data_IF_899775081445
#
_entry.id   IF_899775081445
#
_cell.length_a   1.000
_cell.length_b   1.000
_cell.length_c   1.000
_cell.angle_alpha   90.00
_cell.angle_beta   90.00
_cell.angle_gamma   90.00
#
_symmetry.space_group_name_H-M   'P 1'
#
loop_
_entity.id
_entity.type
_entity.pdbx_description
1 polymer ?
#
# COMPACT_ATOMS: atom_id res chain seq x y z
N UNK A 1 22.79 -21.24 35.98
CA UNK A 1 22.38 -19.84 36.56
C UNK A 1 22.27 -18.76 35.22
N UNK A 2 21.43 -18.28 34.95
CA UNK A 2 21.12 -17.21 33.92
C UNK A 2 20.46 -18.38 32.54
N UNK A 3 19.21 -18.23 32.48
CA UNK A 3 18.27 -18.03 31.06
C UNK A 3 16.71 -17.85 31.35
N UNK A 4 16.25 -18.18 32.19
CA UNK A 4 14.75 -17.96 32.81
C UNK A 4 13.89 -16.65 32.67
N UNK A 5 14.53 -15.84 31.99
CA UNK A 5 13.85 -14.66 31.71
C UNK A 5 13.19 -14.18 30.17
N UNK A 6 13.27 -15.26 29.35
CA UNK A 6 12.23 -14.88 27.83
C UNK A 6 10.80 -15.05 28.05
N UNK A 7 9.91 -15.04 28.92
CA UNK A 7 8.63 -15.72 28.68
C UNK A 7 8.03 -14.30 29.93
N UNK A 8 9.18 -13.66 30.14
CA UNK A 8 8.23 -12.40 30.74
C UNK A 8 7.66 -10.92 30.17
N UNK A 9 7.73 -11.23 28.49
CA UNK A 9 7.42 -10.06 27.25
C UNK A 9 6.57 -10.41 26.85
N UNK A 10 5.41 -11.38 27.05
CA UNK A 10 4.17 -11.91 26.32
C UNK A 10 2.99 -11.55 27.10
N UNK A 11 3.52 -10.80 28.27
CA UNK A 11 2.06 -10.65 29.43
C UNK A 11 1.71 -9.15 29.15
N UNK A 12 1.46 -8.44 27.67
CA UNK A 12 0.70 -7.17 28.03
C UNK A 12 0.27 -7.30 26.64
N UNK A 13 -0.22 -8.44 26.22
CA UNK A 13 -1.61 -8.29 25.68
C UNK A 13 -2.72 -8.76 26.29
N UNK A 14 -3.71 -7.19 26.96
CA UNK A 14 -4.67 -7.37 27.25
C UNK A 14 -5.87 -8.09 26.71
N UNK A 15 -5.86 -9.26 26.31
CA UNK A 15 -7.16 -10.12 26.03
C UNK A 15 -8.39 -9.70 27.17
N UNK A 16 -9.02 -8.67 26.68
CA UNK A 16 -10.43 -8.60 27.66
C UNK A 16 -10.96 -10.24 27.41
N UNK A 17 -10.82 -10.99 28.39
CA UNK A 17 -11.40 -12.07 28.66
C UNK A 17 -12.09 -12.38 30.09
N UNK A 18 -13.33 -11.93 30.85
CA UNK A 18 -13.87 -13.04 31.86
C UNK A 18 -13.84 -12.07 33.04
N UNK A 19 -13.90 -10.74 33.20
CA UNK A 19 -14.46 -10.02 34.33
C UNK A 19 -15.39 -8.64 33.72
N UNK A 20 -16.64 -9.04 33.87
CA UNK A 20 -17.85 -8.85 34.33
C UNK A 20 -18.63 -7.26 33.40
N UNK A 21 -18.04 -6.64 32.54
CA UNK A 21 -18.62 -5.46 32.06
C UNK A 21 -17.54 -6.15 30.38
N UNK A 22 -18.62 -6.62 29.09
CA UNK A 22 -17.77 -7.43 28.52
C UNK A 22 -18.81 -7.42 27.11
N UNK A 23 -18.65 -6.53 26.12
CA UNK A 23 -19.36 -6.51 24.74
C UNK A 23 -20.21 -7.77 24.37
N UNK A 24 -21.46 -7.97 24.17
CA UNK A 24 -22.06 -8.99 24.12
C UNK A 24 -21.91 -10.09 23.06
N UNK A 25 -22.09 -11.10 22.69
CA UNK A 25 -21.47 -12.11 21.54
C UNK A 25 -21.97 -11.66 20.51
N UNK A 26 -23.30 -10.71 19.99
CA UNK A 26 -23.45 -9.94 18.50
C UNK A 26 -22.11 -8.54 18.59
N UNK A 27 -22.45 -8.39 19.79
CA UNK A 27 -21.64 -7.17 19.59
C UNK A 27 -19.53 -7.39 19.28
N UNK A 28 -19.44 -8.44 19.93
CA UNK A 28 -18.21 -9.06 19.62
C UNK A 28 -17.95 -9.52 18.55
N UNK A 29 -18.93 -9.93 17.54
CA UNK A 29 -18.69 -10.16 16.08
C UNK A 29 -18.42 -8.96 15.37
N UNK A 30 -19.72 -7.88 15.98
CA UNK A 30 -19.28 -6.23 15.24
C UNK A 30 -18.17 -5.68 14.80
N UNK A 31 -17.77 -5.86 16.47
CA UNK A 31 -16.25 -5.46 16.85
C UNK A 31 -15.33 -6.11 15.67
N UNK A 32 -15.47 -7.39 15.94
CA UNK A 32 -14.29 -8.05 15.14
C UNK A 32 -14.57 -7.72 13.54
N UNK A 33 -15.71 -7.63 12.98
CA UNK A 33 -15.56 -7.21 11.88
C UNK A 33 -15.49 -5.34 11.43
N UNK A 34 -15.47 -4.54 12.59
CA UNK A 34 -14.77 -3.31 11.98
C UNK A 34 -12.94 -3.23 12.04
N UNK A 35 -12.60 -4.07 13.31
CA UNK A 35 -10.78 -4.42 12.79
C UNK A 35 -10.79 -5.52 11.71
N UNK A 36 -11.79 -6.19 11.42
CA UNK A 36 -10.90 -6.79 9.63
C UNK A 36 -10.94 -5.99 9.10
N UNK A 37 -12.03 -5.22 9.00
CA UNK A 37 -11.85 -4.29 7.90
C UNK A 37 -11.04 -3.00 7.87
N UNK A 38 -10.36 -2.42 9.11
CA UNK A 38 -9.55 -1.81 9.52
C UNK A 38 -7.82 -2.20 9.05
N UNK A 39 -7.79 -3.93 9.48
CA UNK A 39 -6.31 -4.48 8.40
C UNK A 39 -6.81 -4.35 7.40
N UNK A 40 -8.14 -4.50 6.67
CA UNK A 40 -8.01 -4.44 5.29
C UNK A 40 -8.12 -3.29 4.67
N UNK A 41 -8.09 -2.17 4.92
CA UNK A 41 -7.75 -0.89 5.00
C UNK A 41 -6.41 -0.51 4.87
N UNK A 42 -5.57 -0.70 5.83
CA UNK A 42 -4.55 -0.99 6.12
C UNK A 42 -3.30 -1.55 5.15
N UNK A 43 -3.92 -3.01 5.04
CA UNK A 43 -3.57 -3.64 3.66
C UNK A 43 -3.73 -2.83 2.34
N UNK A 44 -4.57 -2.12 2.18
CA UNK A 44 -5.14 -1.36 0.87
C UNK A 44 -3.94 -0.34 0.95
N UNK A 45 -3.39 0.65 1.84
CA UNK A 45 -2.42 1.61 2.34
C UNK A 45 -1.38 1.29 1.75
N UNK A 46 -0.66 0.15 2.26
CA UNK A 46 0.70 -0.40 1.91
C UNK A 46 1.12 -0.35 1.11
N UNK A 47 -0.33 -1.78 0.37
CA UNK A 47 -0.33 -2.26 -1.08
C UNK A 47 0.32 -0.98 -2.10
N UNK A 48 -0.91 -0.11 -2.33
CA UNK A 48 -1.05 1.08 -3.00
C UNK A 48 0.51 1.79 -2.97
N UNK A 49 1.42 2.07 -1.65
CA UNK A 49 2.71 2.77 -1.45
C UNK A 49 3.21 1.94 -1.89
N UNK A 50 3.64 0.72 -1.82
CA UNK A 50 4.34 -0.10 -2.58
C UNK A 50 4.21 -0.21 -3.80
N UNK A 51 2.90 -0.13 -4.63
CA UNK A 51 2.54 -0.35 -6.28
C UNK A 51 3.20 0.96 -6.62
N UNK A 52 2.80 2.60 -5.72
CA UNK A 52 3.18 4.02 -6.38
C UNK A 52 5.02 3.66 -6.49
N UNK A 53 5.84 3.05 -5.05
CA UNK A 53 7.33 2.99 -5.21
C UNK A 53 7.05 2.14 -5.99
N UNK A 54 6.57 1.31 -6.64
CA UNK A 54 7.38 0.09 -7.92
C UNK A 54 7.26 1.24 -9.51
N UNK A 55 6.04 1.47 -9.02
CA UNK A 55 5.97 2.57 -10.18
C UNK A 55 6.92 3.88 -10.29
N UNK A 56 6.98 4.51 -9.58
CA UNK A 56 7.82 5.58 -9.59
C UNK A 56 9.56 5.09 -9.89
N UNK A 57 9.46 4.18 -9.38
CA UNK A 57 11.11 3.71 -10.02
C UNK A 57 11.24 2.90 -10.91
N UNK A 58 10.14 2.25 -11.59
CA UNK A 58 10.11 2.29 -13.18
C UNK A 58 10.44 3.41 -13.83
N UNK A 59 9.17 4.25 -13.81
CA UNK A 59 9.55 5.69 -14.20
C UNK A 59 10.68 6.40 -13.82
N UNK A 60 11.00 6.69 -13.18
CA UNK A 60 12.78 7.27 -13.17
C UNK A 60 13.53 6.32 -14.18
N UNK A 61 13.51 5.22 -13.74
CA UNK A 61 14.54 4.56 -14.97
C UNK A 61 14.28 4.69 -16.69
N UNK A 62 12.73 4.42 -16.87
CA UNK A 62 12.65 4.96 -18.04
C UNK A 62 12.72 6.60 -18.62
N UNK A 63 12.81 7.27 -17.68
CA UNK A 63 13.29 8.86 -17.78
C UNK A 63 14.68 8.55 -17.76
N UNK A 64 15.70 8.11 -16.77
CA UNK A 64 16.67 8.28 -17.29
C UNK A 64 17.45 7.87 -18.47
N UNK A 65 16.94 6.63 -19.20
CA UNK A 65 17.02 6.06 -20.18
C UNK A 65 16.62 6.91 -21.42
N UNK A 66 15.91 7.36 -21.37
CA UNK A 66 15.58 8.33 -22.47
C UNK A 66 15.83 9.62 -22.93
N UNK A 67 16.07 10.18 -21.26
CA UNK A 67 17.32 11.32 -20.89
C UNK A 67 18.61 10.95 -21.16
N UNK A 68 19.31 10.13 -21.21
CA UNK A 68 20.94 9.26 -21.71
C UNK A 68 20.52 9.08 -23.05
N UNK A 69 19.35 9.03 -23.89
CA UNK A 69 19.68 8.63 -24.76
C UNK A 69 19.47 9.78 -25.53
N UNK A 70 18.72 10.59 -25.41
CA UNK A 70 18.86 12.31 -25.86
C UNK A 70 19.88 13.29 -25.75
N UNK A 71 20.69 13.03 -24.71
CA UNK A 71 21.86 13.28 -23.95
C UNK A 71 22.57 12.85 -25.19
N UNK A 72 23.37 11.41 -25.52
CA UNK A 72 23.88 10.78 -26.42
C UNK A 72 23.61 11.01 -27.79
N UNK A 73 22.35 11.38 -28.48
CA UNK A 73 22.29 12.03 -29.66
C UNK A 73 21.80 13.59 -29.91
N UNK A 74 21.94 14.20 -29.01
CA UNK A 74 21.58 15.69 -28.50
C UNK A 74 23.64 15.86 -28.42
N UNK A 75 24.22 15.04 -27.78
CA UNK A 75 25.68 15.32 -27.93
C UNK A 75 26.27 15.52 -29.57
N UNK A 76 25.54 14.44 -30.13
CA UNK A 76 26.11 14.86 -31.91
C UNK A 76 26.55 16.18 -32.42
N UNK A 77 25.93 17.01 -32.25
CA UNK A 77 25.77 18.32 -32.20
C UNK A 77 27.65 18.96 -32.11
N UNK A 78 27.95 18.58 -31.54
CA UNK A 78 29.81 19.20 -30.51
C UNK A 78 30.60 18.20 -31.31
N UNK A 79 30.65 17.30 -32.45
CA UNK A 79 31.99 16.93 -32.86
C UNK A 79 31.64 15.73 -33.22
N UNK A 80 30.91 14.67 -32.19
CA UNK A 80 30.88 12.97 -32.58
C UNK A 80 30.18 12.45 -33.68
N UNK A 81 29.86 13.32 -34.48
CA UNK A 81 29.19 12.60 -35.64
C UNK A 81 30.22 12.67 -36.74
N UNK A 82 31.63 13.24 -36.37
CA UNK A 82 32.39 13.46 -37.94
C UNK A 82 33.21 12.29 -38.27
N UNK A 83 32.88 10.77 -37.44
CA UNK A 83 32.75 9.74 -37.67
C UNK A 83 31.84 8.84 -37.92
N UNK A 84 31.97 8.21 -39.27
CA UNK A 84 30.77 7.45 -39.80
C UNK A 84 30.28 6.22 -38.59
N UNK A 85 31.73 5.45 -38.09
CA UNK A 85 31.27 4.73 -36.53
C UNK A 85 30.61 4.67 -35.20
N UNK A 86 30.27 6.04 -35.13
CA UNK A 86 29.40 6.50 -34.27
C UNK A 86 28.00 7.23 -35.31
N UNK A 87 27.53 7.40 -36.34
CA UNK A 87 26.49 8.14 -36.69
C UNK A 87 25.89 6.06 -36.24
N UNK A 88 25.83 5.60 -36.76
CA UNK A 88 24.52 3.92 -36.57
C UNK A 88 24.30 4.27 -34.82
N UNK A 89 25.70 4.48 -34.21
CA UNK A 89 25.14 3.88 -33.18
C UNK A 89 24.58 5.35 -32.21
N UNK A 90 24.51 6.31 -32.84
CA UNK A 90 23.68 7.77 -32.18
C UNK A 90 22.25 7.26 -33.06
N UNK A 91 22.00 6.55 -34.01
CA UNK A 91 20.64 6.29 -35.08
C UNK A 91 19.75 5.11 -33.32
N UNK A 92 21.01 4.00 -33.86
CA UNK A 92 20.22 2.87 -32.72
C UNK A 92 19.96 3.42 -31.33
N UNK A 93 20.89 4.18 -30.61
CA UNK A 93 20.14 4.89 -29.28
C UNK A 93 19.17 5.56 -29.31
N UNK A 94 19.15 6.72 -30.46
CA UNK A 94 18.18 7.55 -31.09
C UNK A 94 16.76 6.47 -30.78
N UNK A 95 16.16 5.84 -31.78
CA UNK A 95 15.56 4.87 -31.72
C UNK A 95 15.33 3.79 -30.55
N UNK A 96 15.91 3.65 -30.04
CA UNK A 96 15.66 3.12 -28.44
C UNK A 96 14.45 4.06 -27.77
N UNK A 97 15.42 5.12 -27.47
CA UNK A 97 14.80 5.98 -27.20
C UNK A 97 13.23 6.55 -27.21
N UNK A 98 13.06 7.13 -28.58
CA UNK A 98 11.29 6.67 -29.12
C UNK A 98 10.43 5.80 -28.98
N UNK A 99 11.66 4.49 -29.19
CA UNK A 99 10.91 3.14 -28.84
C UNK A 99 10.06 3.09 -27.08
N UNK A 100 11.26 3.42 -26.25
CA UNK A 100 10.78 3.83 -24.76
C UNK A 100 9.96 4.60 -24.83
N UNK A 101 10.16 5.87 -25.31
CA UNK A 101 8.75 7.27 -25.14
C UNK A 101 7.83 6.67 -24.86
N UNK A 102 7.38 5.63 -26.53
CA UNK A 102 6.11 5.16 -27.04
C UNK A 102 5.65 4.25 -25.61
N UNK A 103 6.84 3.12 -25.58
CA UNK A 103 6.26 2.60 -24.66
C UNK A 103 5.74 3.04 -22.46
N UNK A 104 6.51 3.99 -22.95
CA UNK A 104 5.89 4.82 -21.76
C UNK A 104 4.63 5.38 -21.56
N UNK A 105 4.08 6.52 -22.76
CA UNK A 105 3.30 6.51 -22.78
C UNK A 105 1.71 5.37 -22.80
N UNK A 106 1.96 4.67 -23.84
CA UNK A 106 1.10 3.41 -24.15
C UNK A 106 0.70 2.53 -22.67
N UNK A 107 2.08 2.51 -21.85
CA UNK A 107 1.73 2.05 -20.26
C UNK A 107 0.85 2.81 -19.25
N UNK A 108 0.76 4.22 -20.08
CA UNK A 108 0.35 5.02 -19.15
C UNK A 108 1.20 5.24 -17.50
N UNK A 109 2.30 5.45 -16.69
CA UNK A 109 3.05 4.93 -15.94
C UNK A 109 2.64 6.26 -14.89
N UNK A 110 2.28 7.45 -15.45
CA UNK A 110 2.03 8.96 -15.10
C UNK A 110 0.27 8.52 -14.47
N UNK A 111 -0.07 8.17 -15.18
CA UNK A 111 -1.45 7.85 -14.61
C UNK A 111 -1.59 6.64 -13.14
N UNK A 112 -1.06 5.79 -13.62
CA UNK A 112 -0.47 4.68 -12.62
C UNK A 112 -0.42 5.34 -11.39
N UNK A 113 1.33 6.33 -10.78
CA UNK A 113 1.62 6.88 -10.37
C UNK A 113 0.66 7.66 -9.68
N UNK A 114 -0.12 8.64 -10.19
CA UNK A 114 -1.38 9.01 -9.63
C UNK A 114 -2.47 8.36 -9.31
N UNK A 115 -2.93 7.36 -9.76
CA UNK A 115 -4.06 6.25 -9.24
C UNK A 115 -3.29 5.69 -8.08
N UNK A 116 -1.95 5.07 -7.53
CA UNK A 116 -1.58 4.48 -6.87
C UNK A 116 -1.59 5.73 -5.44
N UNK A 117 -1.24 6.98 -5.50
CA UNK A 117 -0.99 7.45 -4.74
C UNK A 117 -2.32 8.50 -3.74
N UNK A 118 -3.06 8.37 -4.87
CA UNK A 118 -5.00 8.71 -4.61
C UNK A 118 -5.47 7.71 -3.74
N UNK A 119 -5.29 6.58 -4.21
CA UNK A 119 -5.37 5.38 -3.31
C UNK A 119 -4.96 4.98 -1.89
N UNK A 120 -3.50 5.54 -1.90
CA UNK A 120 -2.88 5.27 -0.91
C UNK A 120 -3.51 6.27 0.04
N UNK A 121 -3.72 7.84 -0.33
CA UNK A 121 -4.52 8.53 0.64
C UNK A 121 -5.77 8.11 1.21
N UNK A 122 -6.81 7.92 0.18
CA UNK A 122 -8.02 7.18 0.20
C UNK A 122 -7.88 6.66 1.83
N UNK A 123 -7.39 5.19 1.80
CA UNK A 123 -7.24 4.01 2.48
C UNK A 123 -6.49 4.74 4.02
N UNK A 124 -5.72 5.46 3.29
CA UNK A 124 -5.24 6.03 4.80
C UNK A 124 -6.28 7.03 5.36
N UNK A 125 -6.68 7.62 4.76
CA UNK A 125 -7.88 8.54 5.51
C UNK A 125 -8.66 7.47 6.14
N UNK A 126 -9.10 6.39 5.38
CA UNK A 126 -10.79 5.69 6.04
C UNK A 126 -9.28 4.73 7.10
N UNK A 127 -8.26 3.70 6.94
CA UNK A 127 -7.84 3.27 8.32
C UNK A 127 -7.57 4.30 9.15
N UNK A 128 -7.71 5.61 9.36
CA UNK A 128 -7.31 6.34 10.47
C UNK A 128 -8.83 6.71 11.27
N UNK A 129 -9.53 6.62 10.22
CA UNK A 129 -11.29 6.69 10.67
C UNK A 129 -11.64 5.34 11.36
N UNK A 130 -11.19 4.41 11.11
CA UNK A 130 -11.43 3.14 11.61
C UNK A 130 -10.53 2.81 12.85
N UNK A 131 -9.47 3.12 12.90
CA UNK A 131 -8.43 3.67 14.04
C UNK A 131 -9.24 3.97 15.23
N UNK A 132 -9.75 5.51 14.56
CA UNK A 132 -10.50 6.21 15.70
C UNK A 132 -11.56 5.21 16.29
N UNK A 133 -12.36 5.15 15.59
CA UNK A 133 -14.01 3.54 15.90
C UNK A 133 -12.92 2.85 16.80
N UNK A 134 -12.49 2.58 16.70
CA UNK A 134 -11.45 1.04 17.60
C UNK A 134 -11.03 1.43 18.60
N UNK A 135 -10.77 3.09 18.63
CA UNK A 135 -10.19 3.17 20.07
C UNK A 135 -11.11 4.04 20.67
N UNK A 136 -12.02 4.43 21.02
CA UNK A 136 -13.24 5.09 20.82
C UNK A 136 -14.07 3.89 21.95
N UNK A 137 -14.38 2.38 20.57
CA UNK A 137 -15.07 1.12 21.62
C UNK A 137 -14.29 0.79 22.58
N UNK A 138 -12.77 0.68 22.52
CA UNK A 138 -11.98 -0.06 23.40
C UNK A 138 -12.38 0.95 24.49
N UNK A 139 -12.25 2.31 24.41
CA UNK A 139 -11.99 3.51 25.67
C UNK A 139 -13.87 3.37 26.51
N UNK A 140 -14.56 3.52 26.00
CA UNK A 140 -16.03 2.96 26.16
C UNK A 140 -16.43 1.58 26.42
N UNK A 141 -15.90 0.74 26.13
CA UNK A 141 -15.97 -0.85 26.70
C UNK A 141 -17.45 -1.38 26.30
N UNK A 142 -18.28 -0.77 25.90
CA UNK A 142 -19.83 -0.56 25.11
C UNK A 142 -19.57 -0.38 23.83
N UNK A 143 -20.61 -1.79 23.05
CA UNK A 143 -21.14 -1.58 21.55
C UNK A 143 -21.92 -0.58 21.88
N UNK A 144 -22.50 0.51 21.20
CA UNK A 144 -23.62 1.98 20.86
C UNK A 144 -23.76 1.94 19.50
N UNK A 145 -25.34 2.28 19.54
CA UNK A 145 -25.93 2.63 18.13
C UNK A 145 -25.03 3.48 17.64
N UNK A 146 -24.05 4.31 18.35
CA UNK A 146 -23.62 5.72 17.87
C UNK A 146 -22.04 5.18 17.04
N UNK A 147 -21.76 4.01 17.64
CA UNK A 147 -20.62 3.57 16.69
C UNK A 147 -21.02 2.53 15.95
N UNK A 148 -22.50 2.05 15.97
CA UNK A 148 -22.91 1.59 14.62
C UNK A 148 -23.51 2.03 13.39
N UNK A 149 -23.62 3.64 13.46
CA UNK A 149 -24.19 4.61 12.54
C UNK A 149 -22.66 5.39 12.05
N UNK A 150 -21.68 5.28 12.79
CA UNK A 150 -20.20 5.42 12.40
C UNK A 150 -20.12 4.40 11.67
N UNK A 151 -20.09 3.21 11.97
CA UNK A 151 -19.34 1.89 11.26
C UNK A 151 -19.97 2.16 9.32
N UNK A 152 -21.47 2.12 9.78
CA UNK A 152 -21.90 2.46 8.49
C UNK A 152 -21.66 2.87 7.32
N UNK A 153 -21.51 4.54 7.89
CA UNK A 153 -21.20 5.82 6.97
C UNK A 153 -19.76 5.28 6.65
N UNK A 154 -18.91 4.81 7.47
CA UNK A 154 -17.72 4.43 7.06
C UNK A 154 -17.82 3.30 6.08
N UNK A 155 -18.26 1.85 5.68
CA UNK A 155 -18.65 1.39 4.75
C UNK A 155 -19.07 2.16 3.52
N UNK A 156 -19.74 3.11 3.57
CA UNK A 156 -20.25 3.89 2.76
C UNK A 156 -19.23 4.60 1.99
N UNK A 157 -18.45 4.88 2.77
CA UNK A 157 -17.43 5.55 2.53
C UNK A 157 -16.25 5.08 1.60
N UNK A 158 -16.22 4.10 2.22
CA UNK A 158 -15.37 2.45 1.57
C UNK A 158 -16.03 1.89 0.48
N UNK A 159 -17.36 2.35 -0.16
CA UNK A 159 -17.81 1.37 -1.13
C UNK A 159 -17.98 2.55 -2.29
N UNK A 160 -17.68 3.63 -2.22
CA UNK A 160 -17.16 4.69 -2.76
C UNK A 160 -15.82 4.90 -3.43
N UNK A 161 -14.89 3.97 -2.41
CA UNK A 161 -13.80 3.95 -3.23
C UNK A 161 -13.33 2.35 -4.53
N UNK A 162 -13.37 3.51 -5.98
CA UNK A 162 -13.37 2.09 -6.57
C UNK A 162 -12.57 0.99 -6.43
N UNK A 163 -12.97 -0.03 -6.99
CA UNK A 163 -12.20 -1.20 -6.45
C UNK A 163 -10.78 -1.49 -6.83
N UNK A 164 -10.07 -2.34 -5.92
CA UNK A 164 -8.83 -2.35 -6.81
C UNK A 164 -8.66 -3.02 -8.27
N UNK A 165 -8.18 -2.33 -8.50
CA UNK A 165 -7.52 -3.16 -10.38
C UNK A 165 -6.74 -4.21 -9.98
N UNK A 166 -7.00 -5.79 -10.45
CA UNK A 166 -6.44 -6.74 -10.55
C UNK A 166 -5.01 -6.82 -10.15
N UNK A 167 -4.67 -7.85 -8.94
CA UNK A 167 -3.46 -7.28 -8.61
C UNK A 167 -2.30 -7.10 -9.22
N UNK A 168 -1.27 -6.16 -9.05
CA UNK A 168 -0.13 -5.74 -9.84
C UNK A 168 0.99 -6.20 -9.41
N UNK A 169 0.75 -6.26 -7.69
CA UNK A 169 1.83 -6.76 -6.79
C UNK A 169 1.68 -8.20 -7.17
N UNK A 170 3.16 -9.13 -7.34
CA UNK A 170 3.09 -10.55 -6.68
C UNK A 170 2.96 -10.81 -5.49
N UNK A 171 2.17 -12.19 -5.52
CA UNK A 171 1.35 -13.26 -4.15
C UNK A 171 3.00 -12.99 -3.31
N UNK A 172 3.93 -12.92 -3.11
CA UNK A 172 4.98 -12.82 -2.56
C UNK A 172 5.22 -11.46 -1.89
N UNK A 173 5.17 -10.21 -2.67
CA UNK A 173 4.87 -9.11 -1.84
C UNK A 173 3.65 -8.67 -1.68
N UNK A 174 2.80 -9.22 -1.64
CA UNK A 174 1.23 -8.96 -0.94
C UNK A 174 1.33 -9.62 0.41
N UNK A 175 2.15 -11.26 0.48
CA UNK A 175 2.88 -11.98 1.69
C UNK A 175 3.25 -11.12 2.67
N UNK A 176 4.31 -10.58 2.32
CA UNK A 176 5.19 -9.33 3.11
C UNK A 176 4.80 -8.63 3.76
N UNK A 177 3.86 -7.95 3.03
CA UNK A 177 2.93 -6.47 3.48
C UNK A 177 2.09 -7.61 4.41
N UNK A 178 1.29 -8.28 4.31
CA UNK A 178 0.42 -8.92 5.40
C UNK A 178 1.34 -8.94 6.67
N UNK A 179 2.41 -9.95 6.43
CA UNK A 179 3.50 -10.23 7.37
C UNK A 179 3.81 -8.86 7.86
N UNK A 180 4.13 -7.61 7.35
CA UNK A 180 4.95 -6.71 7.97
C UNK A 180 4.03 -5.60 8.49
N UNK A 181 2.49 -6.31 8.62
CA UNK A 181 1.13 -5.77 9.23
C UNK A 181 0.82 -6.53 10.44
N UNK A 182 0.76 -7.89 10.25
CA UNK A 182 0.91 -8.75 11.20
C UNK A 182 1.79 -8.22 12.36
N UNK A 183 2.91 -7.71 12.41
CA UNK A 183 4.14 -7.73 13.38
C UNK A 183 3.88 -6.08 13.86
N UNK A 184 3.23 -5.04 12.89
CA UNK A 184 2.99 -3.85 13.79
C UNK A 184 1.74 -3.71 14.72
N UNK A 185 0.39 -4.35 14.03
CA UNK A 185 -0.68 -4.28 14.72
C UNK A 185 -0.74 -5.23 15.82
N UNK A 186 -1.28 -4.59 16.74
CA UNK A 186 -1.98 -6.18 18.01
C UNK A 186 -2.81 -6.45 17.59
N UNK A 187 -4.03 -6.71 16.76
CA UNK A 187 -4.76 -7.04 16.47
C UNK A 187 -5.30 -8.13 15.35
N UNK A 188 -3.44 -8.77 15.10
CA UNK A 188 -3.39 -9.82 14.10
C UNK A 188 -4.18 -10.91 14.07
N UNK A 189 -4.95 -11.52 15.13
CA UNK A 189 -5.73 -12.67 15.17
C UNK A 189 -6.80 -12.16 14.81
N UNK A 190 -7.61 -11.47 14.08
CA UNK A 190 -8.63 -10.92 13.69
C UNK A 190 -8.77 -10.96 11.96
N UNK A 191 -7.59 -10.78 11.90
CA UNK A 191 -6.93 -10.77 10.41
C UNK A 191 -7.89 -12.56 9.69
N UNK A 192 -8.18 -12.71 8.61
CA UNK A 192 -8.85 -13.90 8.37
C UNK A 192 -7.76 -14.55 8.29
N UNK A 193 -7.38 -15.61 8.24
CA UNK A 193 -6.59 -17.16 7.95
C UNK A 193 -6.54 -17.15 6.52
N UNK A 194 -5.36 -17.03 5.83
CA UNK A 194 -5.32 -17.74 4.45
C UNK A 194 -5.18 -18.87 4.57
#
# INVERSE_FOLDING_TARGET
>A
MADDDRNAEAALIHTPDQNGIGIQGKDRKRVEQIYTTYLDAVYATDYFSEVHRATMTYGRFFDFAIGLGAAISGGSGLGILAHPSFAWLCAVITTLSIILTVAKSSYDWPGKMKMAAEMTEKYGTLSGKYQMLIEDINYVEQYSEKFEKIFQKLREEQALISTIPSPVLGEEKQREIQAAIKKRIPYKDWWRPQ
#
